data_IF_408637713371
#
_entry.id   IF_408637713371
#
_cell.length_a   1.000
_cell.length_b   1.000
_cell.length_c   1.000
_cell.angle_alpha   90.00
_cell.angle_beta   90.00
_cell.angle_gamma   90.00
#
_symmetry.space_group_name_H-M   'P 1'
#
loop_
_entity.id
_entity.type
_entity.pdbx_description
1 polymer ?
#
# COMPACT_ATOMS: atom_id res chain seq x y z
N UNK A 1 -22.30 9.19 -14.85
CA UNK A 1 -22.14 9.20 -13.71
C UNK A 1 -22.61 10.50 -12.76
N UNK A 2 -22.75 10.27 -11.52
CA UNK A 2 -22.94 11.78 -10.90
C UNK A 2 -22.01 12.12 -10.01
N UNK A 3 -22.04 13.32 -9.64
CA UNK A 3 -21.20 13.77 -8.85
C UNK A 3 -20.58 13.53 -7.60
N UNK A 4 -21.80 13.14 -7.19
CA UNK A 4 -22.14 12.02 -5.67
C UNK A 4 -21.49 10.70 -6.18
N UNK A 5 -21.74 10.15 -7.11
CA UNK A 5 -20.79 8.78 -7.32
C UNK A 5 -19.03 9.05 -8.16
N UNK A 6 -18.87 10.14 -8.51
CA UNK A 6 -17.48 10.22 -8.78
C UNK A 6 -16.88 10.49 -7.25
N UNK A 7 -17.37 11.75 -6.61
CA UNK A 7 -16.59 11.86 -4.98
C UNK A 7 -16.57 10.41 -4.14
N UNK A 8 -17.37 9.29 -4.23
CA UNK A 8 -17.45 8.00 -3.73
C UNK A 8 -16.75 7.49 -4.63
N UNK A 9 -16.16 7.22 -5.66
CA UNK A 9 -14.98 6.83 -5.95
C UNK A 9 -13.96 7.16 -6.20
N UNK A 10 -13.62 8.11 -5.17
CA UNK A 10 -12.04 9.05 -5.41
C UNK A 10 -11.05 8.16 -4.66
N UNK A 11 -11.70 7.53 -3.38
CA UNK A 11 -10.41 6.76 -2.83
C UNK A 11 -9.91 5.30 -3.50
N UNK A 12 -10.99 4.80 -3.85
CA UNK A 12 -10.40 3.57 -5.42
C UNK A 12 -9.86 4.32 -6.31
N UNK A 13 -10.04 5.49 -7.30
CA UNK A 13 -9.44 5.79 -8.65
C UNK A 13 -7.19 6.66 -8.04
N UNK A 14 -7.96 7.20 -7.15
CA UNK A 14 -6.64 8.08 -6.19
C UNK A 14 -6.19 8.49 -4.92
N UNK A 15 -6.23 6.84 -4.93
CA UNK A 15 -5.78 6.34 -3.32
C UNK A 15 -4.67 6.88 -2.91
N UNK A 16 -4.78 7.09 -1.83
CA UNK A 16 -3.16 7.50 -0.83
C UNK A 16 -2.30 6.42 -0.30
N UNK A 17 -2.96 5.49 0.03
CA UNK A 17 -2.19 4.59 0.26
C UNK A 17 -2.83 3.30 -0.32
N UNK A 18 -2.20 2.34 -0.33
CA UNK A 18 -2.35 0.74 -0.70
C UNK A 18 -2.07 -0.47 0.01
N UNK A 19 -2.64 -1.07 -0.02
CA UNK A 19 -2.56 -2.50 1.13
C UNK A 19 -2.71 -3.64 0.19
N UNK A 20 -1.61 -4.19 -0.07
CA UNK A 20 -1.91 -6.04 -0.80
C UNK A 20 -1.42 -6.91 0.38
N UNK A 21 -2.86 -7.99 0.30
CA UNK A 21 -2.77 -8.81 1.01
C UNK A 21 -2.70 -10.43 0.19
N UNK A 22 -2.12 -10.99 0.83
CA UNK A 22 -1.91 -12.37 0.45
C UNK A 22 -0.06 -12.55 -0.55
N UNK A 23 0.54 -13.27 -0.67
CA UNK A 23 1.78 -13.84 -1.31
C UNK A 23 2.27 -13.28 -2.41
N UNK A 24 2.75 -13.86 -3.07
CA UNK A 24 4.15 -13.33 -4.11
C UNK A 24 3.27 -12.85 -5.14
N UNK A 25 1.72 -13.05 -5.34
CA UNK A 25 1.10 -11.87 -6.75
C UNK A 25 0.89 -10.90 -5.62
N UNK A 26 0.81 -10.29 -4.33
CA UNK A 26 0.20 -9.56 -3.74
C UNK A 26 1.18 -8.70 -3.78
N UNK A 27 2.76 -9.12 -3.91
CA UNK A 27 4.17 -8.66 -3.74
C UNK A 27 4.23 -8.09 -5.31
N UNK A 28 3.70 -9.01 -6.56
CA UNK A 28 4.05 -8.63 -7.75
C UNK A 28 3.75 -7.53 -8.11
N UNK A 29 2.09 -7.51 -7.67
CA UNK A 29 1.06 -6.20 -8.25
C UNK A 29 1.84 -5.27 -7.34
N UNK A 30 1.80 -5.10 -5.80
CA UNK A 30 2.78 -3.66 -5.27
C UNK A 30 4.22 -3.45 -6.01
N UNK A 31 4.85 -4.28 -6.29
CA UNK A 31 5.93 -3.88 -7.45
C UNK A 31 5.46 -3.02 -8.61
N UNK A 32 4.19 -3.92 -9.28
CA UNK A 32 3.99 -2.95 -10.51
C UNK A 32 3.43 -1.64 -10.29
N UNK A 33 2.84 -1.06 -8.71
CA UNK A 33 2.74 -0.20 -8.75
C UNK A 33 3.30 0.90 -8.41
N UNK A 34 4.53 0.55 -7.43
CA UNK A 34 5.57 1.44 -7.28
C UNK A 34 6.57 1.61 -8.96
N UNK A 35 6.50 0.83 -9.75
CA UNK A 35 7.23 0.77 -11.19
C UNK A 35 6.10 1.82 -12.10
N UNK A 36 5.18 1.30 -11.65
CA UNK A 36 3.96 2.66 -12.78
C UNK A 36 4.39 4.36 -11.72
N UNK A 37 4.87 4.28 -10.83
CA UNK A 37 4.82 5.55 -10.48
C UNK A 37 4.35 6.19 -8.86
N UNK A 38 3.47 4.87 -8.61
CA UNK A 38 2.49 5.36 -7.30
C UNK A 38 3.61 5.56 -6.23
N UNK A 39 3.11 7.27 -5.49
CA UNK A 39 4.13 7.78 -4.60
C UNK A 39 3.46 7.52 -3.86
N UNK A 40 2.15 7.05 -3.13
CA UNK A 40 1.35 6.92 -1.74
C UNK A 40 2.44 5.80 -1.14
N UNK A 41 1.28 5.46 -0.11
CA UNK A 41 2.15 4.56 0.89
C UNK A 41 1.45 3.21 0.32
N UNK A 42 2.68 2.27 0.65
CA UNK A 42 2.11 0.94 -0.09
C UNK A 42 2.52 -0.01 1.56
N UNK A 43 1.94 -1.29 1.79
CA UNK A 43 2.01 -1.66 3.19
C UNK A 43 1.72 -2.90 2.27
N UNK A 44 2.00 -5.03 2.88
CA UNK A 44 1.90 -5.81 2.64
C UNK A 44 1.20 -6.70 3.93
N UNK A 45 0.28 -7.43 3.50
CA UNK A 45 -0.43 -7.84 4.81
C UNK A 45 -0.36 -9.76 4.58
N UNK A 46 0.55 -9.96 5.32
CA UNK A 46 0.78 -11.71 5.41
C UNK A 46 1.22 -12.19 6.62
N UNK A 47 0.08 -13.12 7.52
CA UNK A 47 0.38 -13.38 9.00
C UNK A 47 1.50 -13.93 8.35
N UNK A 48 2.35 -14.82 7.74
CA UNK A 48 3.46 -15.73 7.48
C UNK A 48 4.53 -14.86 6.83
N UNK A 49 4.77 -13.56 7.03
CA UNK A 49 5.81 -12.75 5.81
C UNK A 49 6.04 -11.39 6.53
N UNK A 50 6.61 -11.00 7.44
CA UNK A 50 7.36 -9.68 7.67
C UNK A 50 7.68 -9.09 6.61
N UNK A 51 8.01 -9.57 6.12
CA UNK A 51 8.54 -8.19 4.79
C UNK A 51 8.05 -8.77 3.35
N UNK A 52 8.08 -7.82 2.26
CA UNK A 52 7.74 -7.39 0.61
C UNK A 52 8.89 -6.68 0.36
N UNK A 53 9.96 -7.32 0.10
CA UNK A 53 11.26 -6.90 -0.46
C UNK A 53 11.38 -5.35 -0.80
N UNK A 54 11.17 -4.57 0.28
CA UNK A 54 10.94 -3.48 0.49
C UNK A 54 9.58 -2.92 1.38
N UNK A 55 8.67 -2.90 1.15
CA UNK A 55 7.59 -1.92 2.13
C UNK A 55 7.27 -3.25 3.31
N UNK A 56 7.12 -2.45 4.24
CA UNK A 56 6.62 -3.60 5.93
C UNK A 56 5.34 -4.41 5.13
N UNK A 57 5.39 -5.44 5.61
CA UNK A 57 4.76 -6.00 5.74
C UNK A 57 3.92 -6.48 7.37
N UNK A 58 2.75 -6.66 7.53
CA UNK A 58 1.95 -6.77 8.70
C UNK A 58 1.19 -8.14 8.77
N UNK A 59 0.67 -8.72 9.68
CA UNK A 59 0.35 -9.89 10.10
C UNK A 59 -1.70 -9.25 9.58
N UNK A 60 -1.74 -8.58 10.20
CA UNK A 60 -3.55 -7.99 10.37
C UNK A 60 -3.65 -6.66 9.36
N UNK A 61 -4.92 -6.56 9.01
CA UNK A 61 -4.98 -5.31 8.62
C UNK A 61 -5.30 -4.20 9.36
N UNK A 62 -5.39 -4.81 10.08
CA UNK A 62 -5.62 -3.79 11.86
C UNK A 62 -4.32 -3.56 12.26
N UNK A 63 -3.55 -3.61 11.93
CA UNK A 63 -2.40 -3.31 12.07
C UNK A 63 -1.98 -2.10 11.60
N UNK A 64 -2.51 -1.48 10.17
CA UNK A 64 -2.11 -0.80 9.46
C UNK A 64 -2.76 0.86 9.64
N UNK A 65 -3.98 0.67 10.46
CA UNK A 65 -4.02 2.02 11.23
C UNK A 65 -3.46 2.08 12.26
N UNK A 66 -2.24 1.78 13.28
CA UNK A 66 -0.97 1.88 13.67
C UNK A 66 0.23 2.47 12.54
N UNK A 67 0.07 3.01 11.85
CA UNK A 67 1.32 2.89 11.02
C UNK A 67 1.44 3.58 10.05
N UNK A 68 -0.31 4.68 9.95
CA UNK A 68 -0.06 6.08 8.99
C UNK A 68 0.90 6.96 9.46
N UNK A 69 2.15 6.61 9.21
CA UNK A 69 3.38 7.64 9.26
C UNK A 69 3.07 8.50 7.93
N UNK A 70 3.78 9.46 8.41
CA UNK A 70 3.52 10.90 7.10
C UNK A 70 4.53 10.26 5.61
N UNK A 71 5.69 9.86 6.10
CA UNK A 71 7.26 9.47 5.29
C UNK A 71 6.97 8.48 4.54
N UNK A 72 7.66 8.44 3.39
CA UNK A 72 7.44 7.51 2.62
C UNK A 72 8.48 5.90 2.75
N UNK A 73 8.67 5.15 2.85
CA UNK A 73 9.00 4.20 3.29
C UNK A 73 10.39 4.28 1.85
N UNK A 74 10.07 5.23 0.66
CA UNK A 74 11.02 5.00 -0.02
C UNK A 74 12.72 6.24 0.70
N UNK A 75 11.85 6.96 1.30
CA UNK A 75 12.55 7.78 2.26
C UNK A 75 13.84 7.40 3.07
N UNK A 76 13.50 6.59 3.73
CA UNK A 76 14.28 5.38 4.96
C UNK A 76 15.28 4.88 4.20
N UNK A 77 15.71 4.46 3.06
CA UNK A 77 16.34 4.08 2.34
C UNK A 77 17.56 4.67 1.32
N UNK A 78 17.42 5.76 2.04
CA UNK A 78 18.55 6.53 1.86
C UNK A 78 19.68 7.33 2.58
N UNK A 79 19.47 6.53 3.90
CA UNK A 79 20.20 6.27 5.06
C UNK A 79 20.79 4.33 5.40
#
# INVERSE_FOLDING_TARGET
>A
MTPAQAASLRRLLAPRHIAFIGGDEALFAARQCLAGGFRGQIWGVNPKRDRFDGPPCFATVAELRKHRMPYSWQSLRRL
#
